data_IF_962384339369
#
_entry.id   IF_962384339369
#
_cell.length_a   1.000
_cell.length_b   1.000
_cell.length_c   1.000
_cell.angle_alpha   90.00
_cell.angle_beta   90.00
_cell.angle_gamma   90.00
#
_symmetry.space_group_name_H-M   'P 1'
#
loop_
_entity.id
_entity.type
_entity.pdbx_description
1 polymer ?
#
# COMPACT_ATOMS: atom_id res chain seq x y z
N UNK A 1 13.51 -14.16 -41.51
CA UNK A 1 14.73 -14.77 -40.36
C UNK A 1 14.21 -14.03 -38.97
N UNK A 2 13.28 -13.60 -38.87
CA UNK A 2 12.12 -13.01 -37.81
C UNK A 2 11.55 -13.50 -36.63
N UNK A 3 11.70 -14.96 -37.06
CA UNK A 3 10.67 -15.69 -35.79
C UNK A 3 12.14 -16.10 -34.81
N UNK A 4 13.14 -16.22 -35.24
CA UNK A 4 14.31 -17.21 -34.30
C UNK A 4 14.80 -16.19 -33.04
N UNK A 5 15.01 -14.93 -33.69
CA UNK A 5 15.29 -13.62 -32.44
C UNK A 5 13.83 -13.77 -31.35
N UNK A 6 12.64 -13.67 -31.91
CA UNK A 6 11.46 -13.81 -30.70
C UNK A 6 11.61 -14.89 -30.09
N UNK A 7 11.51 -16.26 -30.39
CA UNK A 7 12.28 -17.49 -29.29
C UNK A 7 13.23 -17.52 -28.29
N UNK A 8 14.68 -17.14 -29.12
CA UNK A 8 15.45 -16.63 -28.32
C UNK A 8 15.20 -16.10 -27.19
N UNK A 9 14.82 -14.44 -27.21
CA UNK A 9 14.79 -14.00 -26.38
C UNK A 9 13.50 -13.69 -25.07
N UNK A 10 12.52 -14.81 -25.77
CA UNK A 10 11.71 -15.60 -24.40
C UNK A 10 12.58 -16.85 -23.84
N UNK A 11 13.00 -17.67 -24.44
CA UNK A 11 13.71 -18.43 -23.62
C UNK A 11 14.92 -17.88 -22.20
N UNK A 12 15.03 -16.96 -23.16
CA UNK A 12 16.61 -16.07 -22.39
C UNK A 12 15.55 -15.30 -21.03
N UNK A 13 14.78 -14.98 -21.01
CA UNK A 13 13.96 -14.67 -20.52
C UNK A 13 13.52 -15.89 -19.23
N UNK A 14 13.06 -16.80 -19.56
CA UNK A 14 12.22 -18.06 -18.84
C UNK A 14 13.37 -18.38 -18.03
N UNK A 15 14.83 -18.50 -18.90
CA UNK A 15 15.78 -19.09 -17.97
C UNK A 15 16.52 -18.26 -16.86
N UNK A 16 15.89 -16.57 -17.18
CA UNK A 16 16.43 -15.70 -15.68
C UNK A 16 15.03 -15.81 -15.04
N UNK A 17 14.26 -16.26 -15.27
CA UNK A 17 13.23 -16.49 -14.17
C UNK A 17 13.62 -17.29 -13.26
N UNK A 18 13.85 -18.65 -13.86
CA UNK A 18 13.93 -20.12 -13.35
C UNK A 18 15.20 -19.16 -12.37
N UNK A 19 16.36 -18.98 -12.46
CA UNK A 19 17.47 -18.91 -12.01
C UNK A 19 17.44 -17.52 -11.16
N UNK A 20 16.77 -16.21 -10.98
CA UNK A 20 15.91 -15.61 -10.04
C UNK A 20 14.61 -15.77 -9.05
N UNK A 21 14.55 -16.87 -9.44
CA UNK A 21 13.16 -17.66 -8.72
C UNK A 21 13.65 -17.40 -6.76
N UNK A 22 14.70 -18.13 -7.00
CA UNK A 22 15.13 -18.14 -5.19
C UNK A 22 15.22 -17.07 -4.44
N UNK A 23 15.80 -16.06 -5.43
CA UNK A 23 16.52 -15.06 -4.76
C UNK A 23 15.26 -14.13 -4.96
N UNK A 24 13.76 -14.11 -6.02
CA UNK A 24 12.81 -13.61 -5.62
C UNK A 24 12.16 -13.57 -4.45
N UNK A 25 11.98 -14.97 -4.24
CA UNK A 25 11.19 -15.36 -2.61
C UNK A 25 11.87 -14.77 -1.54
N UNK A 26 13.35 -15.28 -1.83
CA UNK A 26 14.42 -14.46 -0.50
C UNK A 26 13.46 -12.57 0.02
N UNK A 27 13.43 -12.02 -1.05
CA UNK A 27 13.25 -10.42 -1.19
C UNK A 27 11.67 -10.28 -0.96
N UNK A 28 10.61 -11.37 -1.32
CA UNK A 28 9.36 -11.39 -0.77
C UNK A 28 9.49 -11.79 1.07
N UNK A 29 10.34 -12.58 1.24
CA UNK A 29 10.65 -13.08 2.82
C UNK A 29 11.04 -11.70 3.42
N UNK A 30 11.76 -11.14 2.89
CA UNK A 30 12.72 -9.79 3.47
C UNK A 30 12.02 -8.56 3.41
N UNK A 31 10.99 -8.54 2.35
CA UNK A 31 9.99 -7.44 2.88
C UNK A 31 8.56 -7.43 3.40
N UNK A 32 8.20 -8.64 3.55
CA UNK A 32 7.27 -8.89 5.19
C UNK A 32 8.36 -8.95 6.06
N UNK A 33 9.02 -9.50 6.75
CA UNK A 33 10.09 -9.38 7.68
C UNK A 33 10.70 -7.67 7.58
N UNK A 34 11.00 -7.06 6.66
CA UNK A 34 11.00 -5.42 6.95
C UNK A 34 9.79 -4.47 7.34
N UNK A 35 8.55 -4.95 7.43
CA UNK A 35 7.43 -4.97 7.49
C UNK A 35 6.88 -4.93 8.51
N UNK A 36 7.34 -5.91 9.39
CA UNK A 36 7.10 -6.34 10.56
C UNK A 36 7.50 -6.20 11.41
N UNK A 37 9.18 -5.66 11.23
CA UNK A 37 9.94 -4.85 12.54
C UNK A 37 9.88 -3.25 12.28
N UNK A 38 9.02 -2.53 11.25
CA UNK A 38 8.78 -1.48 10.67
C UNK A 38 9.55 -0.85 10.32
N UNK A 39 10.81 -1.35 9.66
CA UNK A 39 11.82 -1.24 9.16
C UNK A 39 11.73 -0.66 7.56
N UNK A 40 10.90 0.87 7.65
CA UNK A 40 10.24 1.56 6.51
C UNK A 40 11.53 1.68 4.86
N UNK A 41 12.60 1.83 5.67
CA UNK A 41 13.78 2.16 4.26
C UNK A 41 13.99 1.08 3.88
N UNK A 42 14.33 -0.01 4.78
CA UNK A 42 14.53 -1.57 4.17
C UNK A 42 13.68 -2.40 3.32
N UNK A 43 11.97 -1.87 3.72
CA UNK A 43 10.72 -2.20 3.48
C UNK A 43 10.98 -1.25 1.75
N UNK A 44 11.12 0.07 1.71
CA UNK A 44 10.88 0.51 0.50
C UNK A 44 12.17 0.23 -0.31
N UNK A 45 13.23 -0.13 -0.10
CA UNK A 45 14.26 -0.77 -1.07
C UNK A 45 14.37 -1.71 -1.10
N UNK A 46 13.49 -2.75 -0.47
CA UNK A 46 13.47 -4.42 -0.85
C UNK A 46 12.20 -3.96 -1.75
N UNK A 47 11.49 -3.57 -2.08
CA UNK A 47 10.19 -3.21 -2.89
C UNK A 47 10.52 -3.03 -4.15
N UNK A 48 12.02 -2.14 -3.90
CA UNK A 48 12.47 -1.50 -5.53
C UNK A 48 13.03 -2.06 -6.05
N UNK A 49 14.19 -3.48 -5.07
CA UNK A 49 14.55 -4.22 -6.00
C UNK A 49 13.34 -4.95 -6.66
N UNK A 50 12.45 -5.46 -5.73
CA UNK A 50 11.29 -6.20 -6.47
C UNK A 50 10.62 -5.81 -7.73
N UNK A 51 10.53 -4.74 -8.07
CA UNK A 51 9.97 -3.93 -8.94
C UNK A 51 10.72 -4.26 -10.07
N UNK A 52 12.09 -5.08 -10.34
CA UNK A 52 12.71 -5.29 -11.56
C UNK A 52 12.39 -6.35 -12.16
N UNK A 53 12.02 -7.47 -11.62
CA UNK A 53 11.59 -8.31 -11.68
C UNK A 53 10.42 -8.49 -12.38
N UNK A 54 9.27 -8.24 -12.53
CA UNK A 54 7.84 -8.51 -12.15
C UNK A 54 7.17 -7.24 -12.52
N UNK A 55 7.06 -5.78 -12.15
CA UNK A 55 6.53 -4.76 -11.78
C UNK A 55 6.01 -4.97 -10.27
N UNK A 56 5.50 -3.65 -9.92
CA UNK A 56 4.63 -3.45 -8.47
C UNK A 56 2.89 -3.92 -8.58
N UNK A 57 2.91 -5.16 -7.56
CA UNK A 57 1.68 -5.44 -7.27
C UNK A 57 0.77 -4.34 -6.34
N UNK A 58 -0.75 -4.44 -6.40
CA UNK A 58 -1.22 -3.16 -5.82
C UNK A 58 -0.73 -3.52 -4.29
N UNK A 59 -0.55 -4.55 -3.25
CA UNK A 59 0.10 -4.69 -2.35
C UNK A 59 1.30 -3.93 -1.75
N UNK A 60 2.12 -4.38 -3.05
CA UNK A 60 3.41 -3.52 -2.90
C UNK A 60 3.52 -1.67 -2.76
N UNK A 61 2.59 -1.54 -4.20
CA UNK A 61 2.30 0.06 -4.01
C UNK A 61 1.32 0.64 -2.41
N UNK A 62 0.81 -0.38 -1.85
CA UNK A 62 -0.02 0.09 -0.34
C UNK A 62 1.25 0.18 0.13
N UNK A 63 1.89 -1.18 0.45
CA UNK A 63 3.40 -0.60 1.23
C UNK A 63 4.02 0.08 1.05
N UNK A 64 4.13 0.47 -0.16
CA UNK A 64 5.57 2.05 -0.35
C UNK A 64 4.37 3.41 0.27
N UNK A 65 3.59 3.00 0.17
CA UNK A 65 2.64 4.68 0.32
C UNK A 65 2.49 4.65 1.65
N UNK A 66 2.52 3.56 2.50
CA UNK A 66 2.06 2.94 3.90
C UNK A 66 3.59 3.58 4.69
N UNK A 67 4.60 3.00 4.03
CA UNK A 67 6.06 3.12 4.56
C UNK A 67 6.41 4.68 4.35
N UNK A 68 6.12 5.00 3.16
CA UNK A 68 6.14 6.95 3.07
C UNK A 68 5.56 7.53 4.17
N UNK A 69 4.46 7.34 4.16
CA UNK A 69 3.62 7.43 5.46
C UNK A 69 4.40 7.73 6.44
N UNK A 70 4.39 6.77 7.18
CA UNK A 70 5.03 6.14 8.65
C UNK A 70 6.93 7.08 8.66
N UNK A 71 7.19 7.54 7.31
CA UNK A 71 8.24 8.55 7.01
C UNK A 71 8.19 10.12 7.08
N UNK A 72 6.93 10.24 7.39
CA UNK A 72 6.01 11.39 6.99
C UNK A 72 6.23 12.08 5.57
N UNK A 73 6.46 11.64 4.90
CA UNK A 73 6.60 11.83 3.66
C UNK A 73 5.22 11.74 2.54
N UNK A 74 4.28 12.75 3.18
CA UNK A 74 3.10 12.18 2.90
C UNK A 74 2.49 12.59 1.73
N UNK A 75 3.39 13.49 0.35
CA UNK A 75 3.33 13.74 -1.08
C UNK A 75 3.62 12.36 -1.81
N UNK A 76 4.95 11.76 -1.14
CA UNK A 76 5.17 10.31 -1.89
C UNK A 76 3.75 9.76 -1.59
N UNK A 77 3.97 9.08 -0.10
CA UNK A 77 2.58 7.82 0.32
C UNK A 77 1.38 8.28 -0.95
N UNK A 78 0.68 9.32 -0.75
CA UNK A 78 -0.62 9.42 -1.60
C UNK A 78 -0.86 9.50 -2.97
N UNK A 79 0.81 9.75 -3.71
CA UNK A 79 0.70 9.15 -4.97
C UNK A 79 1.13 7.72 -5.21
N UNK A 80 1.35 7.13 -4.08
CA UNK A 80 1.18 5.84 -4.27
C UNK A 80 -0.09 4.76 -4.35
N UNK A 81 -0.83 5.51 -3.26
CA UNK A 81 -1.99 5.18 -2.96
C UNK A 81 -3.26 5.79 -4.34
N UNK A 82 -2.88 6.88 -4.81
CA UNK A 82 -3.87 6.86 -5.82
C UNK A 82 -3.25 5.88 -7.09
N UNK A 83 -2.27 5.64 -7.82
CA UNK A 83 -1.71 4.31 -8.55
C UNK A 83 -2.84 3.09 -8.36
N UNK A 84 -3.09 2.73 -7.12
CA UNK A 84 -3.53 1.27 -6.53
C UNK A 84 -4.60 1.31 -7.53
N UNK A 85 -5.68 0.72 -8.23
CA UNK A 85 -6.53 0.82 -9.14
C UNK A 85 -7.59 -0.46 -8.48
N UNK A 86 -6.80 -1.93 -8.12
CA UNK A 86 -7.45 -2.96 -7.97
C UNK A 86 -7.20 -2.99 -6.24
N UNK A 87 -8.36 -3.40 -6.17
CA UNK A 87 -8.73 -3.56 -4.67
C UNK A 87 -7.63 -4.92 -3.92
N UNK A 88 -7.00 -4.57 -2.76
CA UNK A 88 -6.11 -5.16 -2.03
C UNK A 88 -6.74 -6.37 -1.62
N UNK A 89 -6.01 -7.58 -1.99
CA UNK A 89 -7.03 -9.65 -1.30
C UNK A 89 -7.19 -9.44 -0.24
N UNK A 90 -7.05 -9.17 0.81
CA UNK A 90 -7.03 -8.58 2.41
C UNK A 90 -7.70 -7.15 2.78
N UNK A 91 -8.79 -7.65 3.24
CA UNK A 91 -9.97 -6.62 3.84
C UNK A 91 -9.36 -5.64 4.51
N UNK A 92 -8.38 -6.39 5.72
CA UNK A 92 -8.20 -5.36 6.83
C UNK A 92 -7.22 -4.46 6.31
N UNK A 93 -5.92 -5.09 5.22
CA UNK A 93 -4.97 -3.91 4.51
C UNK A 93 -6.06 -3.02 3.27
N UNK A 94 -6.77 -3.71 2.59
CA UNK A 94 -8.20 -2.73 2.03
C UNK A 94 -8.62 -1.42 2.33
N UNK A 95 -8.73 -2.22 3.95
CA UNK A 95 -9.74 -1.11 4.55
C UNK A 95 -8.53 0.06 5.24
N UNK A 96 -7.13 -0.47 5.36
CA UNK A 96 -6.09 0.26 5.98
C UNK A 96 -5.32 1.80 4.60
N UNK A 97 -5.90 0.84 3.42
CA UNK A 97 -5.41 1.51 1.95
C UNK A 97 -6.49 2.59 2.53
N UNK A 98 -7.68 2.76 2.54
CA UNK A 98 -8.42 3.50 1.99
C UNK A 98 -8.54 5.09 3.68
N UNK A 99 -8.31 4.40 5.12
CA UNK A 99 -7.86 4.61 5.92
C UNK A 99 -6.93 6.16 6.03
N UNK A 100 -5.87 5.40 5.30
CA UNK A 100 -4.74 5.87 5.16
C UNK A 100 -4.84 6.92 3.69
N UNK A 101 -4.81 6.55 2.89
CA UNK A 101 -5.19 7.73 1.71
C UNK A 101 -6.21 8.99 2.13
N UNK A 102 -7.15 8.40 2.71
CA UNK A 102 -8.44 9.59 3.44
C UNK A 102 -7.13 10.46 4.08
N UNK A 103 -6.68 9.39 5.19
CA UNK A 103 -5.83 10.57 5.81
C UNK A 103 -4.78 11.77 5.45
N UNK A 104 -4.18 10.94 4.52
CA UNK A 104 -3.34 11.33 3.49
C UNK A 104 -3.83 12.77 3.21
N UNK A 105 -4.99 12.58 1.88
CA UNK A 105 -6.00 13.44 1.33
C UNK A 105 -6.12 15.29 2.51
N UNK A 106 -6.48 14.77 3.99
CA UNK A 106 -7.19 15.53 5.07
C UNK A 106 -5.26 16.54 5.11
N UNK A 107 -4.34 15.96 5.52
CA UNK A 107 -3.19 16.54 5.33
C UNK A 107 -2.50 17.12 4.81
N UNK A 108 -3.02 16.65 3.09
CA UNK A 108 -2.56 17.30 1.99
C UNK A 108 -3.64 18.78 2.16
N UNK A 109 -4.65 19.12 2.79
CA UNK A 109 -5.78 19.90 2.79
C UNK A 109 -6.79 20.05 1.66
N UNK A 110 -7.09 18.52 1.35
CA UNK A 110 -8.30 18.11 0.72
C UNK A 110 -9.09 17.43 1.08
N UNK A 111 -9.52 18.03 2.67
CA UNK A 111 -11.13 17.04 3.12
C UNK A 111 -11.47 16.61 2.58
N UNK A 112 -12.84 17.46 1.45
CA UNK A 112 -13.53 16.98 1.13
C UNK A 112 -13.20 15.80 -0.25
N UNK A 113 -12.11 15.95 -0.46
CA UNK A 113 -11.86 14.21 -1.26
C UNK A 113 -11.84 13.02 -0.41
N UNK A 114 -11.01 13.64 0.82
CA UNK A 114 -10.79 12.23 1.56
C UNK A 114 -12.27 11.77 1.94
N UNK A 115 -13.10 12.66 2.15
CA UNK A 115 -14.76 12.05 2.58
C UNK A 115 -15.38 11.44 1.52
N UNK A 116 -15.17 11.84 0.44
CA UNK A 116 -15.52 10.95 -0.90
C UNK A 116 -14.69 9.52 -0.93
N UNK A 117 -13.50 9.30 -0.81
CA UNK A 117 -12.71 8.52 -0.70
C UNK A 117 -13.56 7.07 0.48
N UNK A 118 -13.87 7.55 1.63
CA UNK A 118 -14.22 6.97 2.84
C UNK A 118 -15.16 6.64 2.42
N UNK A 119 -16.16 7.22 2.09
CA UNK A 119 -17.85 7.26 1.84
C UNK A 119 -18.10 5.78 0.49
N UNK A 120 -17.55 6.27 -0.41
CA UNK A 120 -17.18 5.11 -0.89
C UNK A 120 -16.78 3.53 -0.68
N UNK A 121 -16.14 3.72 0.38
CA UNK A 121 -15.09 2.87 0.93
C UNK A 121 -15.99 2.07 1.70
N UNK A 122 -16.48 2.49 3.03
CA UNK A 122 -17.51 2.08 4.02
C UNK A 122 -19.09 0.96 2.87
N UNK A 123 -19.40 1.02 1.80
CA UNK A 123 -19.83 0.44 0.58
C UNK A 123 -19.33 -1.40 1.17
N UNK A 124 -17.85 -1.66 1.46
CA UNK A 124 -17.32 -3.01 1.36
C UNK A 124 -17.42 -3.79 2.59
N UNK A 125 -18.35 -3.10 3.23
CA UNK A 125 -18.50 -4.00 5.03
C UNK A 125 -17.16 -4.35 5.60
N UNK A 126 -16.53 -2.83 6.24
CA UNK A 126 -15.56 -3.48 6.66
C UNK A 126 -15.40 -3.54 8.35
N UNK A 127 -14.33 -3.98 8.77
CA UNK A 127 -14.21 -4.21 10.54
C UNK A 127 -14.53 -3.56 10.89
N UNK A 128 -15.62 -4.05 12.43
CA UNK A 128 -16.40 -2.63 12.96
C UNK A 128 -15.25 -1.87 13.39
N UNK A 129 -14.21 -2.21 13.96
CA UNK A 129 -12.74 -1.01 14.58
C UNK A 129 -12.16 -0.32 13.51
N UNK A 130 -12.70 -0.28 11.87
CA UNK A 130 -12.19 0.13 11.52
C UNK A 130 -13.42 1.59 10.86
N UNK A 131 -15.07 0.78 11.10
CA UNK A 131 -15.93 1.43 10.73
C UNK A 131 -15.94 3.21 11.60
N UNK A 132 -15.87 2.41 13.04
CA UNK A 132 -15.53 3.33 14.41
C UNK A 132 -14.81 4.55 13.88
N UNK A 133 -13.57 4.26 13.56
CA UNK A 133 -12.57 5.19 12.76
C UNK A 133 -13.26 6.31 11.80
N UNK A 134 -13.64 5.82 10.84
CA UNK A 134 -14.35 6.25 9.74
C UNK A 134 -15.14 6.85 10.14
N UNK A 135 -16.26 6.76 10.90
CA UNK A 135 -17.23 7.68 11.76
C UNK A 135 -16.70 8.95 12.52
N UNK A 136 -16.11 8.62 13.27
CA UNK A 136 -15.07 9.75 13.89
C UNK A 136 -14.32 10.78 12.83
N UNK A 137 -13.69 9.98 11.97
CA UNK A 137 -13.02 10.94 11.32
C UNK A 137 -14.10 11.58 10.81
N UNK A 138 -14.77 11.16 9.66
CA UNK A 138 -16.22 11.77 9.11
C UNK A 138 -16.38 13.11 9.56
N UNK A 139 -17.10 12.81 10.76
CA UNK A 139 -17.53 13.79 11.91
C UNK A 139 -16.95 14.82 12.17
N UNK A 140 -15.26 14.73 12.22
CA UNK A 140 -14.14 15.57 12.14
C UNK A 140 -14.03 16.49 11.37
N UNK A 141 -14.20 16.12 9.73
CA UNK A 141 -14.08 16.60 8.42
C UNK A 141 -15.06 17.74 8.53
N UNK A 142 -16.72 17.65 9.36
CA UNK A 142 -17.34 17.97 9.41
C UNK A 142 -17.29 19.40 10.04
N UNK A 143 -16.42 18.84 11.30
CA UNK A 143 -16.28 20.07 12.39
C UNK A 143 -14.90 19.87 12.88
N UNK A 144 -14.16 20.88 12.33
CA UNK A 144 -12.94 20.90 12.69
C UNK A 144 -12.26 21.58 14.23
N UNK A 145 -11.58 20.34 14.59
CA UNK A 145 -11.82 20.63 16.24
C UNK A 145 -11.22 18.93 16.94
N UNK A 146 -11.75 17.93 16.06
CA UNK A 146 -12.05 16.58 17.17
C UNK A 146 -11.01 15.32 16.66
N UNK A 147 -10.20 15.60 16.06
CA UNK A 147 -9.20 14.61 15.20
C UNK A 147 -8.45 14.04 16.45
N UNK A 148 -8.77 13.06 17.53
CA UNK A 148 -8.11 12.50 17.88
C UNK A 148 -6.89 11.29 17.32
N UNK A 149 -5.80 11.56 17.57
CA UNK A 149 -4.43 11.00 16.47
C UNK A 149 -4.23 9.90 17.41
N UNK A 150 -5.40 9.02 18.28
CA UNK A 150 -4.94 7.82 19.12
C UNK A 150 -5.92 6.95 17.94
N UNK A 151 -6.72 6.65 17.01
CA UNK A 151 -7.35 5.64 16.29
C UNK A 151 -6.30 5.20 15.12
N UNK A 152 -5.23 5.67 15.57
CA UNK A 152 -4.24 4.80 14.18
C UNK A 152 -4.01 3.99 15.14
N UNK A 153 -4.82 2.69 15.96
CA UNK A 153 -4.47 2.09 16.65
C UNK A 153 -3.74 1.04 16.07
N UNK A 154 -2.92 -0.37 16.70
CA UNK A 154 -1.61 -0.78 16.60
C UNK A 154 -1.51 -1.29 15.02
N UNK A 155 0.15 -1.10 14.76
CA UNK A 155 0.67 -1.80 13.73
C UNK A 155 0.02 -2.74 12.96
N UNK A 156 -0.48 -3.43 11.67
CA UNK A 156 -0.78 -4.66 11.23
C UNK A 156 0.67 -5.09 11.58
N UNK A 157 -0.02 -5.84 12.63
CA UNK A 157 0.56 -7.35 13.21
C UNK A 157 0.30 -8.14 12.93
N UNK A 158 0.51 -8.36 11.76
CA UNK A 158 0.06 -10.03 11.49
C UNK A 158 1.23 -10.74 12.65
N UNK A 159 -0.27 -11.29 13.70
CA UNK A 159 0.86 -12.35 14.39
C UNK A 159 1.06 -13.41 13.37
#
# INVERSE_FOLDING_TARGET
MSNLFYTLRKFSRFALYILCFPYIIYLGWKKENAFDSANWHELIKTIKKIKWFGGLLPRDLFLLGYAHFKLGRFDQAAKFMEIIQAPLEDIDEEACRYCTHAWLLYKLNKPDQAKVILEHSVAKEWPAYRLEWVKEFLASVDSPGVLNNSAFGPSLSIH
#
